data_IF_290017010851
#
_entry.id   IF_290017010851
#
_cell.length_a   1.000
_cell.length_b   1.000
_cell.length_c   1.000
_cell.angle_alpha   90.00
_cell.angle_beta   90.00
_cell.angle_gamma   90.00
#
_symmetry.space_group_name_H-M   'P 1'
#
loop_
_entity.id
_entity.type
_entity.pdbx_description
1 polymer ?
#
# COMPACT_ATOMS: atom_id res chain seq x y z
N UNK A 1 -43.97 13.13 -10.81
CA UNK A 1 -42.54 13.46 -10.09
C UNK A 1 -41.18 13.05 -10.46
N UNK A 2 -40.46 13.95 -11.48
CA UNK A 2 -39.46 14.75 -10.98
C UNK A 2 -38.32 13.77 -10.15
N UNK A 3 -37.30 13.59 -10.36
CA UNK A 3 -36.36 14.05 -11.27
C UNK A 3 -35.21 13.01 -12.21
N UNK A 4 -35.12 12.47 -12.94
CA UNK A 4 -33.30 12.16 -13.41
C UNK A 4 -32.95 13.74 -13.77
N UNK A 5 -31.52 13.83 -13.29
CA UNK A 5 -30.54 14.47 -12.74
C UNK A 5 -29.45 14.22 -13.69
N UNK A 6 -29.68 14.48 -15.08
CA UNK A 6 -29.07 14.05 -16.26
C UNK A 6 -28.40 15.94 -16.35
N UNK A 7 -26.90 15.23 -15.80
CA UNK A 7 -25.91 16.92 -15.65
C UNK A 7 -24.88 16.61 -16.89
N UNK A 8 -25.44 16.87 -18.48
CA UNK A 8 -24.50 17.09 -19.15
C UNK A 8 -24.10 18.52 -19.29
N UNK A 9 -23.33 19.01 -18.84
CA UNK A 9 -22.94 20.38 -19.32
C UNK A 9 -22.16 20.38 -20.68
N UNK A 10 -23.10 21.24 -21.04
CA UNK A 10 -22.53 22.18 -22.32
C UNK A 10 -21.18 22.15 -22.17
N UNK A 11 -20.87 22.34 -23.66
CA UNK A 11 -19.22 22.82 -24.15
C UNK A 11 -19.82 23.15 -25.84
N UNK A 12 -20.26 23.99 -25.82
CA UNK A 12 -20.91 24.59 -27.64
C UNK A 12 -19.70 24.53 -27.87
N UNK A 13 -19.96 24.34 -29.75
CA UNK A 13 -18.82 24.76 -30.23
C UNK A 13 -18.68 26.73 -30.74
N UNK A 14 -17.61 27.42 -30.47
CA UNK A 14 -17.90 28.60 -30.55
C UNK A 14 -17.65 28.70 -32.32
N UNK A 15 -18.70 29.19 -33.15
CA UNK A 15 -18.32 29.70 -34.74
C UNK A 15 -18.68 30.82 -34.17
N UNK A 16 -17.16 31.84 -34.49
CA UNK A 16 -16.89 33.34 -35.02
C UNK A 16 -15.82 33.42 -36.24
N UNK A 17 -16.45 33.20 -37.37
CA UNK A 17 -16.05 33.81 -38.63
C UNK A 17 -14.54 34.21 -38.82
N UNK A 18 -13.99 33.66 -40.23
CA UNK A 18 -13.88 34.25 -41.30
C UNK A 18 -13.31 35.68 -41.35
N UNK A 19 -11.89 35.63 -41.23
CA UNK A 19 -11.47 36.59 -42.60
C UNK A 19 -9.52 36.00 -42.68
N UNK A 20 -9.33 35.90 -43.74
CA UNK A 20 -8.15 35.84 -44.40
C UNK A 20 -7.07 36.20 -43.18
N UNK A 21 -5.84 35.23 -43.82
CA UNK A 21 -4.27 35.51 -44.16
C UNK A 21 -3.44 35.01 -43.69
N UNK A 22 -2.31 34.26 -44.04
CA UNK A 22 -1.31 33.98 -44.23
C UNK A 22 -0.45 32.90 -43.25
N UNK A 23 -0.05 32.24 -43.95
CA UNK A 23 1.47 31.61 -44.02
C UNK A 23 1.68 30.35 -42.51
N UNK A 24 1.96 29.06 -42.95
CA UNK A 24 3.33 28.25 -42.91
C UNK A 24 3.18 27.59 -41.21
N UNK A 25 2.95 26.29 -41.31
CA UNK A 25 4.17 25.39 -41.01
C UNK A 25 4.00 24.22 -39.59
N UNK A 26 4.12 22.64 -39.89
CA UNK A 26 3.75 22.11 -38.96
C UNK A 26 4.57 21.71 -37.24
N UNK A 27 3.77 21.27 -36.19
CA UNK A 27 4.43 20.17 -35.56
C UNK A 27 3.45 19.47 -35.20
N UNK A 28 3.33 18.11 -35.24
CA UNK A 28 2.46 17.04 -33.90
C UNK A 28 3.62 16.39 -33.08
N UNK A 29 3.39 17.06 -32.26
CA UNK A 29 4.38 16.43 -31.30
C UNK A 29 3.80 16.20 -30.11
N UNK A 30 3.60 15.29 -29.23
CA UNK A 30 3.11 14.31 -27.91
C UNK A 30 1.72 14.41 -27.41
N UNK A 31 1.26 13.72 -28.00
CA UNK A 31 0.63 12.11 -26.79
C UNK A 31 0.48 12.75 -25.80
N UNK A 32 -0.61 13.54 -25.30
CA UNK A 32 -0.93 13.68 -23.76
C UNK A 32 -1.04 12.36 -23.40
N UNK A 33 -0.13 11.85 -22.32
CA UNK A 33 -0.25 10.94 -21.62
C UNK A 33 -1.42 11.10 -20.71
N UNK A 34 -2.69 10.09 -20.65
CA UNK A 34 -4.03 10.69 -20.31
C UNK A 34 -3.43 9.52 -18.50
N UNK A 35 -2.95 10.63 -17.74
CA UNK A 35 -3.24 10.49 -16.57
C UNK A 35 -4.38 10.15 -16.27
N UNK A 36 -4.94 8.62 -16.20
CA UNK A 36 -5.62 8.25 -15.75
C UNK A 36 -5.95 8.20 -14.10
N UNK A 37 -6.47 8.99 -13.96
CA UNK A 37 -6.93 9.26 -12.67
C UNK A 37 -7.24 7.75 -12.06
N UNK A 38 -6.33 7.10 -11.02
CA UNK A 38 -6.43 5.67 -10.78
C UNK A 38 -7.53 6.29 -9.43
N UNK A 39 -8.86 5.46 -10.00
CA UNK A 39 -9.70 5.65 -8.42
C UNK A 39 -9.84 4.79 -7.39
N UNK A 40 -9.81 6.37 -6.11
CA UNK A 40 -9.54 6.01 -4.80
C UNK A 40 -10.30 4.48 -4.05
N UNK A 41 -9.29 3.33 -4.18
CA UNK A 41 -9.84 2.29 -3.62
C UNK A 41 -9.38 1.04 -4.79
N UNK A 42 -8.85 1.29 -5.70
CA UNK A 42 -8.74 0.41 -6.84
C UNK A 42 -7.61 -0.41 -6.72
N UNK A 43 -8.03 -1.58 -5.28
CA UNK A 43 -6.87 -2.95 -4.95
C UNK A 43 -7.51 -3.75 -5.67
N UNK A 44 -6.71 -4.67 -5.75
CA UNK A 44 -6.52 -5.79 -5.63
C UNK A 44 -6.85 -6.68 -4.56
N UNK A 45 -8.08 -6.99 -4.37
CA UNK A 45 -8.63 -8.43 -3.32
C UNK A 45 -8.17 -9.72 -3.23
N UNK A 46 -8.74 -10.19 -1.79
CA UNK A 46 -7.82 -11.15 -1.48
C UNK A 46 -8.03 -11.73 -0.07
N UNK A 47 -8.82 -13.16 -0.12
CA UNK A 47 -8.31 -13.84 1.27
C UNK A 47 -7.33 -14.24 2.10
N UNK A 48 -7.61 -14.12 3.59
CA UNK A 48 -6.29 -14.45 3.79
C UNK A 48 -6.39 -14.77 5.08
N UNK A 49 -5.53 -15.34 6.60
CA UNK A 49 -5.60 -15.52 7.65
C UNK A 49 -5.35 -14.25 8.12
N UNK A 50 -6.15 -14.01 9.25
CA UNK A 50 -5.78 -12.60 10.58
C UNK A 50 -4.73 -13.39 11.76
N UNK A 51 -5.07 -12.52 12.79
CA UNK A 51 -4.17 -12.47 13.82
C UNK A 51 -4.82 -13.84 14.64
N UNK A 52 -6.19 -13.98 14.51
CA UNK A 52 -7.14 -15.04 15.20
C UNK A 52 -7.50 -16.01 14.76
N UNK A 53 -6.98 -16.33 13.51
CA UNK A 53 -6.85 -17.58 12.09
C UNK A 53 -8.74 -17.24 11.67
N UNK A 54 -8.95 -16.24 12.01
CA UNK A 54 -9.98 -15.46 11.31
C UNK A 54 -9.53 -15.42 9.58
N UNK A 55 -10.99 -15.85 8.72
CA UNK A 55 -10.40 -15.46 7.34
C UNK A 55 -11.04 -13.83 6.97
N UNK A 56 -9.69 -12.88 6.78
CA UNK A 56 -10.15 -11.24 6.59
C UNK A 56 -10.03 -11.71 5.00
N UNK A 57 -10.60 -10.00 4.70
CA UNK A 57 -10.14 -9.68 3.31
C UNK A 57 -9.23 -8.96 3.44
N UNK A 58 -7.79 -9.04 2.48
CA UNK A 58 -6.76 -8.17 2.28
C UNK A 58 -7.25 -7.28 0.95
N UNK A 59 -6.61 -5.82 0.95
CA UNK A 59 -6.90 -5.09 -0.03
C UNK A 59 -5.25 -4.94 -0.51
N UNK A 60 -4.70 -5.08 -1.42
CA UNK A 60 -3.20 -4.30 -1.77
C UNK A 60 -3.39 -3.28 -2.69
N UNK A 61 -3.12 -1.90 -2.31
CA UNK A 61 -3.43 -0.71 -3.25
C UNK A 61 -1.64 -0.66 -3.41
N UNK A 62 -1.91 0.07 -4.64
CA UNK A 62 -0.39 0.20 -5.22
C UNK A 62 0.09 1.46 -5.43
N UNK A 63 -1.36 2.22 -4.81
CA UNK A 63 -0.40 4.07 -5.08
C UNK A 63 0.09 4.34 -4.46
N UNK A 64 1.12 5.29 -4.57
CA UNK A 64 2.29 5.93 -4.07
C UNK A 64 1.42 6.83 -2.91
N UNK A 65 1.87 5.95 -1.54
CA UNK A 65 1.42 7.18 -0.49
C UNK A 65 2.43 7.51 0.61
N UNK A 66 2.54 8.13 1.73
CA UNK A 66 3.19 7.77 2.86
C UNK A 66 2.49 6.48 4.14
N UNK A 67 2.96 6.51 5.10
CA UNK A 67 2.65 5.35 5.79
C UNK A 67 1.52 5.94 6.10
N UNK A 68 1.29 7.10 6.88
CA UNK A 68 0.01 7.87 7.06
C UNK A 68 -1.21 7.95 5.96
N UNK A 69 -1.01 8.23 5.20
CA UNK A 69 -1.40 8.69 3.95
C UNK A 69 -2.75 6.61 3.99
N UNK A 70 -1.48 5.85 3.86
CA UNK A 70 -2.34 4.83 3.31
C UNK A 70 -3.36 4.10 4.91
N UNK A 71 -2.53 4.82 6.04
CA UNK A 71 -3.49 3.89 7.56
C UNK A 71 -4.44 4.93 7.01
N UNK A 72 -5.10 6.05 7.14
CA UNK A 72 -6.12 7.18 6.60
C UNK A 72 -6.95 6.45 5.65
N UNK A 73 -6.63 5.84 4.52
CA UNK A 73 -7.29 4.95 3.16
C UNK A 73 -7.77 3.78 3.64
N UNK A 74 -6.92 3.20 4.06
CA UNK A 74 -7.23 2.05 4.93
C UNK A 74 -8.47 2.25 5.57
N UNK A 75 -9.00 3.44 6.36
CA UNK A 75 -10.15 3.23 7.15
C UNK A 75 -11.14 3.91 6.47
N UNK A 76 -10.93 4.84 5.78
CA UNK A 76 -11.50 5.74 5.38
C UNK A 76 -12.53 5.23 3.78
N UNK A 77 -11.62 4.73 3.24
CA UNK A 77 -12.42 3.56 2.21
C UNK A 77 -12.37 2.00 2.66
N UNK A 78 -12.17 1.24 2.85
CA UNK A 78 -11.61 -0.40 3.22
C UNK A 78 -12.36 -0.34 4.84
N UNK A 79 -12.91 0.60 5.14
CA UNK A 79 -13.33 0.47 7.02
C UNK A 79 -12.39 -0.25 7.41
N UNK A 80 -11.19 -0.35 7.45
CA UNK A 80 -9.87 -1.19 7.96
C UNK A 80 -9.13 -0.76 8.16
N UNK A 81 -7.97 -1.99 8.49
CA UNK A 81 -6.82 -0.99 9.41
C UNK A 81 -5.44 -1.94 8.36
N UNK A 82 -4.35 -1.19 7.73
CA UNK A 82 -3.51 -1.80 7.46
C UNK A 82 -2.76 -3.25 8.30
N UNK A 83 -2.56 -4.38 7.36
CA UNK A 83 -2.82 -5.10 7.62
C UNK A 83 -1.62 -5.39 8.95
N UNK A 84 -1.83 -6.42 9.45
CA UNK A 84 -0.94 -7.34 11.10
C UNK A 84 -0.41 -8.45 10.41
N UNK A 85 0.46 -8.97 10.65
CA UNK A 85 0.85 -10.19 10.40
C UNK A 85 1.61 -11.31 11.76
N UNK A 86 0.48 -12.48 11.76
CA UNK A 86 0.36 -12.97 13.15
C UNK A 86 1.37 -14.48 12.78
N UNK A 87 1.96 -14.91 11.26
CA UNK A 87 2.35 -15.90 11.05
C UNK A 87 2.91 -15.77 10.12
N UNK A 88 4.04 -17.04 9.71
CA UNK A 88 4.76 -16.97 8.16
C UNK A 88 4.14 -17.54 7.51
N UNK A 89 3.09 -17.97 7.81
CA UNK A 89 1.59 -18.49 6.65
C UNK A 89 1.13 -17.40 6.25
N UNK A 90 0.61 -16.43 6.35
CA UNK A 90 -0.13 -14.76 6.57
C UNK A 90 1.15 -14.08 5.89
N UNK A 91 2.22 -14.31 6.12
CA UNK A 91 3.59 -12.94 5.67
C UNK A 91 3.59 -13.75 4.07
N UNK A 92 3.76 -15.10 3.80
CA UNK A 92 3.72 -15.58 2.64
C UNK A 92 2.32 -15.24 1.37
N UNK A 93 1.19 -15.47 2.33
CA UNK A 93 0.25 -15.08 1.77
C UNK A 93 0.15 -13.63 0.89
N UNK A 94 0.48 -12.83 2.06
CA UNK A 94 0.33 -11.21 2.23
C UNK A 94 1.80 -11.13 0.51
N UNK A 95 2.95 -11.63 1.05
CA UNK A 95 3.85 -11.09 0.24
C UNK A 95 3.90 -11.77 -1.25
N UNK A 96 3.23 -13.48 -1.22
CA UNK A 96 2.96 -13.40 -2.92
C UNK A 96 1.79 -12.37 -3.60
N UNK A 97 0.65 -12.10 -2.82
CA UNK A 97 -0.22 -10.81 -3.38
C UNK A 97 0.71 -9.69 -3.80
N UNK A 98 1.23 -9.23 -3.01
CA UNK A 98 1.58 -8.38 -3.30
C UNK A 98 2.75 -8.27 -4.41
N UNK A 99 3.41 -9.24 -4.33
CA UNK A 99 4.22 -9.46 -5.35
C UNK A 99 3.88 -9.74 -6.97
N UNK A 100 2.85 -10.25 -7.17
CA UNK A 100 1.83 -10.10 -7.96
C UNK A 100 0.89 -9.13 -8.68
N UNK A 101 0.97 -8.09 -7.80
CA UNK A 101 0.06 -6.95 -7.94
C UNK A 101 0.98 -5.55 -8.15
N UNK A 102 1.90 -5.16 -7.75
CA UNK A 102 3.31 -4.56 -7.60
C UNK A 102 4.55 -5.18 -8.12
N UNK A 103 5.15 -3.81 -8.58
CA UNK A 103 6.56 -4.09 -9.08
C UNK A 103 7.41 -3.10 -7.83
N UNK A 104 6.69 -2.37 -6.75
CA UNK A 104 7.28 -2.16 -5.95
C UNK A 104 8.05 -3.06 -4.66
N UNK A 105 9.26 -2.76 -4.70
CA UNK A 105 10.05 -3.69 -4.08
C UNK A 105 9.38 -3.68 -2.56
N UNK A 106 8.45 -2.59 -2.16
CA UNK A 106 7.98 -2.83 -0.73
C UNK A 106 6.73 -2.12 -0.78
N UNK A 107 5.66 -2.77 0.76
CA UNK A 107 4.47 -2.57 0.69
C UNK A 107 4.28 -2.24 1.98
N UNK A 108 3.44 -1.39 2.62
CA UNK A 108 3.06 -0.79 4.04
C UNK A 108 2.23 -1.96 4.40
N UNK A 109 2.32 -2.10 5.68
CA UNK A 109 1.77 -2.55 6.62
C UNK A 109 1.43 -2.10 8.17
N UNK A 110 0.88 -2.58 9.13
CA UNK A 110 0.15 -2.24 9.74
C UNK A 110 1.16 -1.70 11.10
N UNK A 111 2.53 -1.96 11.07
CA UNK A 111 3.74 -2.09 12.43
C UNK A 111 4.41 -0.61 12.27
N UNK A 112 4.77 -0.14 13.30
CA UNK A 112 5.56 0.64 13.79
C UNK A 112 6.37 0.29 15.25
N UNK A 113 7.84 0.64 14.59
CA UNK A 113 8.74 0.48 15.86
C UNK A 113 9.57 1.47 15.80
N UNK A 114 9.81 1.77 17.30
CA UNK A 114 10.74 2.70 17.86
C UNK A 114 12.15 2.09 19.10
N UNK A 115 13.04 2.60 18.80
CA UNK A 115 14.23 2.28 19.13
C UNK A 115 14.91 3.45 19.66
N UNK A 116 15.00 3.32 21.01
CA UNK A 116 15.99 4.01 22.49
C UNK A 116 16.34 3.17 22.93
N UNK A 117 17.68 3.88 23.58
CA UNK A 117 18.73 3.09 24.55
C UNK A 117 19.05 1.62 24.14
N UNK A 118 19.41 1.11 23.04
CA UNK A 118 19.44 -0.22 23.09
C UNK A 118 17.84 -1.32 23.43
N UNK A 119 16.90 -0.64 23.44
CA UNK A 119 15.49 -1.40 23.24
C UNK A 119 15.02 -1.35 22.12
N UNK A 120 14.14 -1.66 21.77
CA UNK A 120 13.33 -1.64 20.28
C UNK A 120 11.88 -2.50 20.67
N UNK A 121 11.07 -1.23 20.99
CA UNK A 121 9.66 -1.39 21.22
C UNK A 121 8.59 -1.90 19.81
N UNK A 122 7.77 -2.43 19.25
CA UNK A 122 7.40 -2.79 18.18
C UNK A 122 5.67 -3.17 18.28
N UNK A 123 4.92 -2.60 17.72
CA UNK A 123 3.41 -2.51 17.62
C UNK A 123 2.61 -2.50 16.39
N UNK A 124 1.55 -3.53 16.77
CA UNK A 124 0.44 -2.93 15.04
C UNK A 124 -0.40 -1.86 15.65
N UNK A 125 -0.53 -1.13 14.58
CA UNK A 125 -2.09 -0.23 14.64
C UNK A 125 -2.71 -0.77 15.04
N UNK A 126 -4.16 -1.84 14.89
CA UNK A 126 -5.37 -2.31 14.58
C UNK A 126 -5.45 -2.78 16.21
N UNK A 127 -4.17 -3.12 16.92
CA UNK A 127 -4.16 -3.37 18.49
C UNK A 127 -3.77 -4.82 18.53
N UNK A 128 -3.49 -5.53 17.86
CA UNK A 128 -3.28 -7.02 17.80
C UNK A 128 -2.03 -7.21 18.38
N UNK A 129 -1.50 -8.39 18.96
CA UNK A 129 -0.29 -8.27 19.70
C UNK A 129 0.66 -8.53 18.68
N UNK A 130 2.03 -7.78 18.57
CA UNK A 130 3.03 -8.19 18.31
C UNK A 130 3.86 -9.77 18.50
N UNK A 131 3.40 -10.59 17.94
CA UNK A 131 3.69 -11.83 18.32
C UNK A 131 4.67 -13.00 17.12
N UNK A 132 4.88 -11.79 16.00
CA UNK A 132 5.53 -12.32 14.84
C UNK A 132 6.69 -11.30 14.32
N UNK A 133 7.87 -11.81 13.79
CA UNK A 133 8.55 -11.00 13.33
C UNK A 133 9.58 -11.72 12.01
N UNK A 134 9.28 -11.11 10.62
CA UNK A 134 10.72 -11.53 9.89
C UNK A 134 11.64 -10.23 8.94
N UNK A 135 11.96 -9.95 10.19
CA UNK A 135 12.86 -8.72 9.73
C UNK A 135 13.69 -8.94 8.79
N UNK A 136 13.71 -8.22 7.17
CA UNK A 136 15.10 -7.90 6.57
C UNK A 136 16.44 -8.02 7.71
N UNK A 137 17.45 -8.14 6.97
CA UNK A 137 19.15 -7.48 7.33
C UNK A 137 18.76 -6.22 7.93
N UNK A 138 19.34 -6.00 9.20
CA UNK A 138 19.19 -4.56 9.70
C UNK A 138 18.06 -4.00 9.84
N UNK A 139 16.82 -4.46 10.03
CA UNK A 139 16.21 -3.88 10.44
C UNK A 139 15.54 -4.31 11.81
N UNK A 140 14.92 -4.11 12.76
CA UNK A 140 14.11 -2.80 13.09
C UNK A 140 15.63 -1.70 12.73
N UNK A 141 15.22 -0.42 12.49
CA UNK A 141 16.23 0.56 13.07
C UNK A 141 17.00 0.24 14.27
N UNK A 142 17.77 0.65 14.53
CA UNK A 142 18.53 0.76 15.99
C UNK A 142 18.21 1.82 16.37
N UNK A 143 17.97 3.28 15.85
CA UNK A 143 17.49 4.19 16.57
C UNK A 143 15.97 4.96 15.81
N UNK A 144 15.07 5.53 16.80
CA UNK A 144 14.59 6.31 16.39
C UNK A 144 12.97 5.53 15.70
N UNK A 145 12.38 6.28 15.53
CA UNK A 145 10.37 5.46 15.04
C UNK A 145 10.66 4.96 13.42
N UNK A 146 10.14 4.09 12.84
CA UNK A 146 10.10 3.82 11.96
C UNK A 146 8.97 2.96 11.42
N UNK A 147 8.19 3.13 10.36
CA UNK A 147 6.84 2.64 9.78
C UNK A 147 7.67 0.96 9.15
N UNK A 148 6.26 0.33 9.18
CA UNK A 148 6.72 -1.61 8.59
C UNK A 148 6.13 -1.46 7.26
N UNK A 149 7.13 -2.03 7.07
CA UNK A 149 6.81 -2.52 5.55
C UNK A 149 7.20 -4.00 4.93
N UNK A 150 6.05 -4.65 4.16
CA UNK A 150 6.44 -5.90 3.87
C UNK A 150 7.32 -5.97 2.16
N UNK A 151 8.34 -6.44 2.48
CA UNK A 151 9.17 -6.35 1.20
C UNK A 151 8.88 -7.51 0.13
N UNK A 152 8.38 -7.36 -1.31
CA UNK A 152 7.89 -7.72 -2.06
C UNK A 152 9.21 -8.74 -2.78
N UNK A 153 10.03 -8.38 -2.58
CA UNK A 153 11.21 -9.06 -3.32
C UNK A 153 11.09 -10.75 -3.24
N UNK A 154 10.91 -11.43 -4.08
CA UNK A 154 11.22 -12.88 -3.83
C UNK A 154 12.54 -13.10 -3.25
N UNK A 155 12.59 -13.43 -2.14
CA UNK A 155 13.35 -14.05 -1.46
C UNK A 155 14.02 -15.69 -2.11
N UNK A 156 14.94 -15.49 -3.23
CA UNK A 156 15.25 -17.18 -3.88
C UNK A 156 15.36 -18.17 -2.81
N UNK A 157 15.65 -19.30 -3.40
CA UNK A 157 15.76 -20.35 -2.57
C UNK A 157 16.64 -20.71 -1.84
N UNK A 158 17.65 -20.20 -1.88
CA UNK A 158 18.69 -19.58 -0.69
C UNK A 158 18.61 -18.74 0.23
N UNK A 159 17.55 -17.94 0.72
CA UNK A 159 17.90 -17.27 2.16
C UNK A 159 17.81 -18.82 3.88
N UNK A 160 19.30 -18.90 3.39
CA UNK A 160 19.48 -19.43 4.94
C UNK A 160 19.78 -18.05 5.59
N UNK A 161 18.59 -17.16 6.02
CA UNK A 161 18.63 -15.89 6.23
C UNK A 161 17.03 -15.26 7.08
N UNK A 162 17.16 -16.40 7.89
CA UNK A 162 15.80 -16.78 8.70
C UNK A 162 15.85 -17.40 10.24
N UNK A 163 16.44 -18.52 10.33
CA UNK A 163 16.86 -19.72 11.22
C UNK A 163 17.79 -19.22 12.67
N UNK A 164 17.14 -17.61 13.14
CA UNK A 164 18.00 -17.17 14.51
C UNK A 164 17.15 -16.19 14.49
N UNK A 165 16.53 -16.22 15.43
CA UNK A 165 15.60 -15.59 16.20
C UNK A 165 14.08 -15.92 16.91
N UNK A 166 13.97 -17.40 17.24
CA UNK A 166 13.40 -17.64 18.51
C UNK A 166 13.46 -16.73 19.75
N UNK A 167 13.52 -15.33 19.87
CA UNK A 167 13.78 -14.18 20.45
C UNK A 167 12.40 -14.05 21.41
N UNK A 168 12.07 -14.66 22.00
CA UNK A 168 11.48 -14.52 23.77
C UNK A 168 11.02 -13.35 23.29
N UNK A 169 9.31 -13.77 22.84
CA UNK A 169 8.24 -12.82 23.79
C UNK A 169 8.84 -12.24 24.90
N UNK A 170 8.97 -11.47 25.75
CA UNK A 170 9.20 -10.94 26.39
C UNK A 170 7.80 -10.77 27.32
N UNK A 171 8.17 -11.78 28.32
CA UNK A 171 6.90 -12.15 29.52
C UNK A 171 6.59 -10.42 29.92
N UNK A 172 5.81 -10.31 30.36
CA UNK A 172 4.96 -9.09 31.24
C UNK A 172 5.18 -9.58 32.54
N UNK A 173 5.73 -8.55 33.57
CA UNK A 173 5.66 -8.64 34.83
C UNK A 173 5.18 -7.46 35.26
#
# INVERSE_FOLDING_TARGET
MKLFLALTLLGAVSSRRLSEGALEQEVPAEQGSSVLEEEPGKGKSFMGRGALGRRLRYTVVIQDQTFHGAMSECRRIFHGHLASIHSNSANEQLRSAAHSHTKQGQVWVGGVTSSSGGRTFSRWMDLTPWNYTNWAPRNPSRSGQTCVALCTAGQGPLGLGGALGAGLAGGAR
#
